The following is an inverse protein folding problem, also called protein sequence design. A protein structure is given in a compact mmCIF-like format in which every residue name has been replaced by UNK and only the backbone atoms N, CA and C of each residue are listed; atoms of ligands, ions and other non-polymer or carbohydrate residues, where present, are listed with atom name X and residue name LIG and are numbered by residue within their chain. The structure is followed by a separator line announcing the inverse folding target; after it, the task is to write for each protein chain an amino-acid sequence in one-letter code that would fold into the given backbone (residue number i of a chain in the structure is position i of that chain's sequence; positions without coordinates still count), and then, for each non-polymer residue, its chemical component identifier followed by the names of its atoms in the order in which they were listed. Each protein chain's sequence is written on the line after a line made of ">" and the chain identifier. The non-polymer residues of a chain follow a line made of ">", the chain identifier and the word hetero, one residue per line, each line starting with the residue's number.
data_IF_576273003263
#
_entry.id   IF_576273003263
#
_cell.length_a   1.000
_cell.length_b   1.000
_cell.length_c   1.000
_cell.angle_alpha   90.00
_cell.angle_beta   90.00
_cell.angle_gamma   90.00
#
_symmetry.space_group_name_H-M   'P 1'
#
loop_
_entity.id
_entity.type
_entity.pdbx_description
1 polymer ?
#
# COMPACT_ATOMS: atom_id res chain seq x y z
N UNK A 1 1.76 33.60 -25.18
CA UNK A 1 2.68 33.49 -24.29
C UNK A 1 2.09 31.87 -23.46
N UNK A 2 2.87 30.60 -23.70
CA UNK A 2 2.51 29.65 -23.01
C UNK A 2 4.18 29.55 -22.31
N UNK A 3 3.70 30.27 -20.87
CA UNK A 3 4.29 30.27 -19.50
C UNK A 3 5.23 28.38 -19.17
N UNK A 4 5.69 28.06 -19.73
CA UNK A 4 6.11 26.55 -20.33
C UNK A 4 7.10 26.60 -18.85
N UNK A 5 6.01 26.92 -17.18
CA UNK A 5 6.66 26.51 -16.02
C UNK A 5 7.64 25.21 -16.49
N UNK A 6 8.98 25.04 -16.65
CA UNK A 6 9.68 23.99 -16.05
C UNK A 6 9.67 23.01 -14.98
N UNK A 7 9.08 23.73 -14.22
CA UNK A 7 8.73 23.48 -12.70
C UNK A 7 7.37 23.72 -12.04
N UNK A 8 7.25 23.11 -11.16
CA UNK A 8 6.23 23.00 -10.24
C UNK A 8 7.01 23.57 -8.81
N UNK A 9 6.21 24.37 -8.19
CA UNK A 9 6.82 24.26 -6.60
C UNK A 9 5.71 23.44 -5.95
N UNK A 10 6.34 22.89 -5.43
CA UNK A 10 5.37 22.09 -4.16
C UNK A 10 6.12 21.92 -2.97
N UNK A 11 4.82 22.15 -2.28
CA UNK A 11 5.34 22.72 -0.13
C UNK A 11 5.96 21.04 -0.16
N UNK A 12 7.23 20.70 0.71
CA UNK A 12 7.64 19.95 1.33
C UNK A 12 6.55 18.85 1.70
N UNK A 13 5.82 19.16 3.00
CA UNK A 13 5.11 18.46 3.61
C UNK A 13 4.31 17.50 2.58
N UNK A 14 4.18 18.16 1.08
CA UNK A 14 2.97 16.87 0.13
C UNK A 14 4.07 16.15 -0.59
N UNK A 15 5.60 16.19 -0.22
CA UNK A 15 6.56 15.16 -0.38
C UNK A 15 6.27 14.06 0.59
N UNK A 16 6.84 12.74 0.22
CA UNK A 16 7.28 11.83 0.70
C UNK A 16 8.66 11.17 0.22
N UNK A 17 8.97 10.40 0.97
CA UNK A 17 10.05 9.29 0.27
C UNK A 17 9.69 7.96 0.21
N UNK A 18 9.92 7.35 0.09
CA UNK A 18 9.32 5.84 -0.41
C UNK A 18 10.96 4.75 -1.43
N UNK A 19 10.95 3.83 -0.16
CA UNK A 19 11.79 2.85 -0.52
C UNK A 19 10.93 2.05 -1.24
N UNK A 20 11.38 1.45 -2.67
CA UNK A 20 10.66 0.60 -3.33
C UNK A 20 11.81 -0.92 -3.31
N UNK A 21 10.71 -1.44 -2.42
CA UNK A 21 11.77 -2.85 -2.38
C UNK A 21 10.61 -4.22 -2.76
N UNK A 22 11.77 -5.26 -2.96
CA UNK A 22 10.87 -6.03 -3.43
C UNK A 22 10.03 -6.68 -2.58
N UNK A 23 9.93 -6.55 -0.98
CA UNK A 23 9.18 -6.40 0.12
C UNK A 23 7.75 -5.40 -0.07
N UNK A 24 7.79 -4.50 -0.53
CA UNK A 24 6.71 -3.87 -0.92
C UNK A 24 7.38 -2.51 -0.92
N UNK A 25 6.59 -1.19 0.18
CA UNK A 25 7.01 0.24 -0.16
C UNK A 25 6.63 0.74 1.36
N UNK A 26 7.96 1.02 2.02
CA UNK A 26 8.25 1.21 3.07
C UNK A 26 8.05 2.78 2.99
N UNK A 27 6.94 3.71 4.03
CA UNK A 27 7.15 4.97 4.24
C UNK A 27 8.17 5.50 4.60
N UNK A 28 9.11 6.39 4.45
CA UNK A 28 10.45 6.72 5.12
C UNK A 28 10.03 7.63 5.94
N UNK A 29 9.89 7.45 7.34
CA UNK A 29 9.14 9.10 7.97
C UNK A 29 10.39 9.35 8.51
N UNK A 30 10.49 10.55 8.93
CA UNK A 30 11.53 11.88 9.64
C UNK A 30 12.04 11.21 10.58
N UNK A 31 11.51 10.32 11.18
CA UNK A 31 11.61 9.62 12.75
C UNK A 31 12.84 8.63 12.52
N UNK A 32 12.65 7.99 11.08
CA UNK A 32 13.64 6.96 10.70
C UNK A 32 14.97 7.20 9.87
N UNK A 33 16.32 7.25 10.64
CA UNK A 33 17.06 7.59 10.12
C UNK A 33 16.97 6.72 9.08
N UNK A 34 18.06 7.58 7.53
CA UNK A 34 18.24 6.55 6.70
C UNK A 34 19.41 5.50 6.96
N UNK A 35 19.67 5.48 7.97
CA UNK A 35 20.69 4.10 8.28
C UNK A 35 19.41 2.85 8.49
N UNK A 36 18.42 2.96 8.59
CA UNK A 36 17.73 2.27 8.83
C UNK A 36 16.51 1.68 7.33
N UNK A 37 17.20 1.60 6.37
CA UNK A 37 16.93 1.56 5.34
C UNK A 37 16.49 -0.21 5.33
N UNK A 38 15.37 -0.62 4.26
CA UNK A 38 15.13 -2.00 4.11
C UNK A 38 16.29 -2.87 4.00
N UNK A 39 16.28 -3.86 4.03
CA UNK A 39 17.79 -5.14 4.36
C UNK A 39 18.53 -5.18 3.12
N UNK A 40 18.00 -4.41 1.99
CA UNK A 40 19.23 -4.07 0.71
C UNK A 40 19.35 -2.52 0.97
N UNK A 41 20.52 -1.88 0.79
CA UNK A 41 21.15 -0.69 0.48
C UNK A 41 20.62 -0.43 -0.99
N UNK A 42 20.88 -0.80 -1.82
CA UNK A 42 20.67 -0.95 -3.39
C UNK A 42 19.09 -0.53 -3.99
N UNK A 43 18.28 -1.20 -2.74
CA UNK A 43 16.98 -0.59 -3.48
C UNK A 43 16.32 1.04 -3.52
N UNK A 44 15.50 1.04 -4.65
CA UNK A 44 15.29 2.09 -5.67
C UNK A 44 14.24 3.20 -4.30
N UNK A 45 14.88 4.51 -4.44
CA UNK A 45 14.14 5.40 -3.42
C UNK A 45 13.60 6.19 -4.61
N UNK A 46 12.18 7.00 -4.04
CA UNK A 46 11.56 7.54 -5.13
C UNK A 46 10.79 8.29 -4.38
N UNK A 47 10.81 10.07 -4.71
CA UNK A 47 10.40 10.92 -4.10
C UNK A 47 8.86 10.74 -5.16
N UNK A 48 7.42 10.62 -3.76
CA UNK A 48 6.36 10.73 -4.46
C UNK A 48 5.75 11.96 -3.85
N UNK A 49 5.00 12.24 -4.83
CA UNK A 49 4.00 13.35 -4.81
C UNK A 49 2.41 13.34 -3.80
N UNK A 50 2.33 13.66 -2.90
CA UNK A 50 0.88 13.49 -2.05
C UNK A 50 -0.14 14.78 -2.67
N UNK A 51 -1.26 14.40 -2.59
CA UNK A 51 -2.66 15.46 -2.99
C UNK A 51 -2.66 16.08 -1.09
N UNK A 52 -3.18 17.22 -1.34
CA UNK A 52 -3.30 18.07 -0.11
C UNK A 52 -3.88 17.05 1.11
N UNK A 53 -5.27 16.26 0.50
CA UNK A 53 -5.89 16.22 1.84
C UNK A 53 -5.44 14.67 2.14
N UNK A 54 -3.91 14.10 1.42
CA UNK A 54 -3.41 12.77 1.97
C UNK A 54 -2.46 13.44 2.84
N UNK A 55 -1.32 14.25 2.20
CA UNK A 55 -0.43 14.87 3.08
C UNK A 55 -1.19 15.76 4.58
N UNK A 56 -2.50 16.32 4.19
CA UNK A 56 -3.17 16.72 5.77
C UNK A 56 -4.04 15.21 6.69
N UNK A 57 -3.89 14.10 5.81
CA UNK A 57 -3.82 13.14 7.23
C UNK A 57 -2.53 12.33 7.83
N UNK A 58 -1.55 13.24 7.55
CA UNK A 58 -0.33 12.48 8.01
C UNK A 58 0.11 13.55 8.75
N UNK A 59 0.67 13.31 9.91
CA UNK A 59 0.86 14.26 11.21
C UNK A 59 2.15 13.35 11.83
N UNK A 60 3.32 14.37 11.77
CA UNK A 60 4.33 14.36 12.65
C UNK A 60 4.17 13.85 13.77
N UNK A 61 5.35 13.04 13.97
CA UNK A 61 5.97 12.54 14.75
C UNK A 61 5.10 10.76 14.82
N UNK A 62 4.12 10.79 13.53
CA UNK A 62 3.30 9.44 13.75
C UNK A 62 3.83 8.55 12.75
N UNK A 63 4.11 7.28 12.67
CA UNK A 63 4.79 6.51 11.42
C UNK A 63 3.48 6.13 10.66
N UNK A 64 3.34 5.50 9.67
CA UNK A 64 2.71 5.44 8.88
C UNK A 64 3.52 4.01 8.27
N UNK A 65 2.34 3.64 7.54
CA UNK A 65 2.84 2.47 7.21
C UNK A 65 1.38 2.48 5.37
N UNK A 66 2.52 2.01 4.30
CA UNK A 66 1.85 2.08 2.04
C UNK A 66 1.38 0.52 2.88
N UNK A 67 0.13 0.36 2.26
CA UNK A 67 -0.52 -0.49 1.84
C UNK A 67 -0.88 -0.73 0.25
N UNK A 68 -0.52 -1.39 -0.63
CA UNK A 68 -0.47 -1.11 -1.97
C UNK A 68 -1.93 -2.05 -2.29
N UNK A 69 -3.31 -1.98 -2.83
CA UNK A 69 -3.76 -2.85 -2.92
C UNK A 69 -4.67 -2.81 -4.65
N UNK A 70 -4.86 -4.21 -4.74
CA UNK A 70 -5.51 -4.29 -6.24
C UNK A 70 -6.98 -4.68 -6.28
N UNK A 71 -7.65 -4.49 -6.39
CA UNK A 71 -9.12 -5.04 -6.43
C UNK A 71 -9.45 -6.08 -7.26
N UNK A 72 -9.92 -7.30 -7.03
CA UNK A 72 -10.48 -8.26 -8.17
C UNK A 72 -11.15 -9.03 -7.73
N UNK A 73 -12.65 -8.70 -8.84
CA UNK A 73 -13.70 -9.47 -8.81
C UNK A 73 -13.33 -10.82 -10.42
N UNK A 74 -13.78 -12.28 -9.55
CA UNK A 74 -13.97 -13.21 -10.58
C UNK A 74 -15.35 -13.38 -11.27
N UNK A 75 -16.17 -13.14 -10.65
CA UNK A 75 -17.57 -12.96 -10.67
C UNK A 75 -18.09 -12.03 -11.86
N UNK A 76 -17.09 -11.17 -11.96
CA UNK A 76 -17.69 -9.87 -13.50
C UNK A 76 -16.12 -9.74 -13.93
N UNK A 77 -14.96 -10.37 -13.80
CA UNK A 77 -13.84 -10.45 -14.28
C UNK A 77 -13.05 -8.95 -13.73
N UNK A 78 -13.61 -8.23 -13.28
CA UNK A 78 -13.19 -7.17 -12.93
C UNK A 78 -11.75 -6.80 -12.22
N UNK A 79 -10.93 -6.28 -12.63
CA UNK A 79 -9.56 -5.93 -12.23
C UNK A 79 -8.99 -4.52 -12.38
N UNK A 80 -9.19 -3.92 -11.00
CA UNK A 80 -9.31 -2.36 -11.12
C UNK A 80 -6.99 -2.03 -10.85
N UNK A 81 -7.00 -0.90 -11.36
CA UNK A 81 -5.52 -0.34 -11.20
C UNK A 81 -5.51 -0.57 -9.55
N UNK A 82 -4.11 -0.77 -9.28
CA UNK A 82 -3.42 -1.06 -7.76
C UNK A 82 -4.11 0.78 -7.40
N UNK A 83 -4.35 0.41 -6.23
CA UNK A 83 -4.24 1.98 -5.19
C UNK A 83 -4.04 1.77 -4.14
N UNK A 84 -3.16 2.90 -3.38
CA UNK A 84 -2.66 2.98 -2.09
C UNK A 84 -3.59 3.09 -0.72
N UNK A 85 -3.27 2.56 0.53
CA UNK A 85 -3.71 3.24 1.56
C UNK A 85 -2.71 3.05 2.38
N UNK A 86 -2.87 4.18 3.04
CA UNK A 86 -2.15 5.15 4.25
C UNK A 86 -2.36 5.10 5.80
N UNK A 87 -2.12 3.94 6.20
CA UNK A 87 -2.64 3.55 8.00
C UNK A 87 -1.38 3.69 9.16
N UNK A 88 -1.54 4.54 9.92
CA UNK A 88 -0.73 4.66 11.25
C UNK A 88 -0.03 3.47 11.42
N UNK A 89 0.62 3.27 11.57
CA UNK A 89 1.67 2.19 12.40
C UNK A 89 0.87 1.22 13.39
N UNK A 90 0.45 2.44 14.89
CA UNK A 90 -0.12 2.43 15.68
C UNK A 90 -1.74 1.80 15.72
N UNK A 91 -2.00 1.77 14.63
CA UNK A 91 -3.78 1.88 13.89
C UNK A 91 -3.74 0.44 13.28
N UNK A 92 -2.40 0.06 12.98
CA UNK A 92 -2.15 -1.59 12.47
C UNK A 92 -2.41 -2.69 13.70
N UNK A 93 -1.74 -1.98 14.61
CA UNK A 93 -1.35 -2.99 15.71
C UNK A 93 -3.02 -3.19 16.36
N UNK A 94 -3.76 -2.57 16.23
CA UNK A 94 -5.20 -2.95 16.58
C UNK A 94 -5.84 -3.69 15.56
N UNK A 95 -5.36 -4.04 14.47
CA UNK A 95 -5.93 -5.18 13.76
C UNK A 95 -6.28 -4.95 12.47
N UNK A 96 -7.13 -6.02 12.20
CA UNK A 96 -7.65 -6.26 10.65
C UNK A 96 -8.95 -5.40 10.08
N UNK A 97 -9.51 -4.90 11.35
CA UNK A 97 -10.82 -4.33 11.26
C UNK A 97 -10.62 -3.01 10.80
N UNK A 98 -9.63 -1.94 11.20
CA UNK A 98 -9.15 -0.71 11.44
C UNK A 98 -8.57 -0.65 9.12
N UNK A 99 -8.00 -1.61 9.12
CA UNK A 99 -7.40 -2.17 7.73
C UNK A 99 -8.91 -2.76 6.37
N UNK A 100 -9.41 -3.06 7.07
CA UNK A 100 -11.23 -3.58 6.22
C UNK A 100 -11.63 -1.96 6.32
N UNK A 101 -11.90 -1.47 7.03
CA UNK A 101 -12.64 0.11 7.19
C UNK A 101 -12.36 1.04 6.14
N UNK A 102 -10.42 1.03 6.21
CA UNK A 102 -10.03 1.94 5.27
C UNK A 102 -9.72 1.51 4.08
N UNK A 103 -9.81 0.26 3.32
CA UNK A 103 -9.80 -0.37 2.20
C UNK A 103 -11.58 0.02 1.76
N UNK A 104 -12.37 -0.34 2.49
CA UNK A 104 -13.76 0.22 2.24
C UNK A 104 -14.25 1.11 1.55
N UNK A 105 -13.49 2.26 2.66
CA UNK A 105 -13.94 3.44 2.61
C UNK A 105 -12.95 4.42 0.86
N UNK A 106 -11.79 3.56 0.60
CA UNK A 106 -10.67 4.00 -0.54
C UNK A 106 -12.09 2.97 -1.85
N UNK A 107 -12.16 1.85 -1.68
CA UNK A 107 -12.97 1.13 -3.01
C UNK A 107 -14.37 1.43 -2.65
N UNK A 108 -14.96 1.67 -2.21
CA UNK A 108 -16.26 1.64 -1.89
C UNK A 108 -17.03 0.23 -1.90
N UNK A 109 -16.71 -0.60 -1.09
CA UNK A 109 -16.79 -1.93 -1.21
C UNK A 109 -16.86 -2.18 0.79
N UNK A 110 -18.20 -2.87 0.58
CA UNK A 110 -18.75 -2.90 2.49
C UNK A 110 -17.26 -4.23 2.48
N UNK A 111 -17.21 -3.94 4.35
CA UNK A 111 -15.64 -4.53 4.67
C UNK A 111 -15.97 -5.84 5.02
N UNK A 112 -17.37 -6.46 5.43
CA UNK A 112 -17.84 -8.12 5.49
C UNK A 112 -17.20 -8.37 4.17
N UNK A 113 -17.48 -7.86 2.85
CA UNK A 113 -17.54 -8.36 1.20
C UNK A 113 -15.65 -8.56 1.20
N UNK A 114 -14.79 -8.14 1.99
CA UNK A 114 -13.67 -8.41 1.38
C UNK A 114 -12.92 -9.38 1.99
N UNK A 115 -12.38 -10.12 1.30
CA UNK A 115 -11.21 -10.94 1.51
C UNK A 115 -9.73 -10.97 0.91
N UNK A 116 -9.08 -11.24 1.43
CA UNK A 116 -7.30 -10.70 1.41
C UNK A 116 -6.95 -12.22 0.63
N UNK A 117 -5.59 -11.85 -0.17
CA UNK A 117 -5.14 -12.75 -0.47
C UNK A 117 -4.07 -13.00 0.73
N UNK A 118 -3.96 -14.91 1.11
CA UNK A 118 -2.97 -15.25 2.29
C UNK A 118 -1.64 -14.18 1.84
N UNK A 119 -0.93 -14.26 3.10
CA UNK A 119 0.43 -13.92 2.96
C UNK A 119 1.10 -14.58 1.98
N UNK A 120 1.98 -13.89 1.11
CA UNK A 120 2.94 -14.53 0.10
C UNK A 120 4.15 -15.32 1.09
N UNK A 121 4.61 -16.15 0.48
CA UNK A 121 5.77 -16.52 1.00
C UNK A 121 7.31 -15.29 0.92
N UNK A 122 7.15 -15.05 1.78
CA UNK A 122 8.76 -13.88 2.05
C UNK A 122 9.93 -14.25 1.17
N UNK A 123 9.92 -15.22 -0.06
CA UNK A 123 10.47 -15.34 -1.14
C UNK A 123 11.00 -14.87 -2.11
N UNK A 124 11.88 -13.62 -2.00
CA UNK A 124 12.79 -12.27 -2.68
C UNK A 124 11.90 -12.47 -4.07
N UNK A 125 11.53 -13.51 -4.97
CA UNK A 125 11.08 -13.65 -5.95
C UNK A 125 9.18 -14.02 -6.04
N UNK A 126 8.86 -13.74 -4.76
CA UNK A 126 7.28 -13.57 -4.80
C UNK A 126 6.88 -12.46 -5.72
N UNK A 127 5.95 -12.69 -6.13
CA UNK A 127 5.46 -11.66 -7.10
C UNK A 127 4.27 -11.15 -6.08
N UNK A 128 4.10 -9.96 -5.84
CA UNK A 128 3.04 -9.24 -4.91
C UNK A 128 1.72 -9.57 -5.70
N UNK A 129 0.58 -9.90 -4.57
CA UNK A 129 -0.47 -9.95 -5.55
C UNK A 129 -1.60 -9.09 -6.57
N UNK A 130 -0.88 -7.66 -6.31
CA UNK A 130 -1.34 -6.88 -7.17
C UNK A 130 -0.76 -6.64 -8.53
N UNK A 131 0.79 -7.40 -8.66
CA UNK A 131 1.05 -8.16 -9.95
C UNK A 131 0.69 -9.36 -10.71
N UNK A 132 0.38 -9.62 -10.12
CA UNK A 132 -0.72 -10.90 -10.71
C UNK A 132 -1.03 -10.86 -11.95
N UNK A 133 -1.15 -11.63 -12.70
CA UNK A 133 -1.29 -11.55 -14.20
C UNK A 133 -3.04 -12.02 -13.57
N UNK A 134 -3.92 -12.38 -14.79
CA UNK A 134 -5.53 -12.70 -14.77
C UNK A 134 -5.28 -14.15 -14.38
N UNK A 135 -4.82 -15.14 -14.76
CA UNK A 135 -4.70 -16.83 -14.71
C UNK A 135 -4.18 -17.00 -13.34
N UNK A 136 -3.13 -16.28 -12.66
CA UNK A 136 -2.52 -16.25 -10.99
C UNK A 136 -3.33 -15.78 -10.34
N UNK A 137 -4.33 -14.84 -10.11
CA UNK A 137 -5.06 -14.50 -9.48
C UNK A 137 -6.34 -15.26 -9.44
N UNK A 138 -7.05 -16.39 -10.22
CA UNK A 138 -7.97 -17.07 -10.25
C UNK A 138 -7.16 -18.20 -9.71
N UNK A 139 -6.10 -18.40 -9.60
CA UNK A 139 -5.16 -19.48 -8.90
C UNK A 139 -4.73 -18.96 -7.04
N UNK A 140 -5.13 -17.76 -6.98
CA UNK A 140 -4.72 -17.26 -5.72
C UNK A 140 -5.95 -17.61 -4.44
N UNK A 141 -5.24 -18.18 -3.49
CA UNK A 141 -6.53 -18.40 -2.22
C UNK A 141 -6.15 -17.73 -1.28
N UNK A 142 -7.95 -16.79 -1.37
CA UNK A 142 -8.51 -15.61 -0.29
C UNK A 142 -8.80 -16.16 1.05
N UNK A 143 -8.61 -15.22 1.81
CA UNK A 143 -8.82 -15.78 3.53
C UNK A 143 -9.16 -14.72 4.39
N UNK A 144 -9.32 -14.65 5.91
CA UNK A 144 -8.83 -13.62 6.66
C UNK A 144 -7.45 -13.46 6.81
N UNK A 145 -6.85 -12.29 7.18
CA UNK A 145 -5.63 -11.77 7.83
C UNK A 145 -5.93 -12.69 9.33
N UNK A 146 -4.90 -14.13 9.26
CA UNK A 146 -5.10 -14.19 10.52
C UNK A 146 -3.94 -14.28 11.49
N UNK A 147 -3.29 -12.93 10.81
CA UNK A 147 -1.68 -12.36 11.97
C UNK A 147 -1.57 -11.27 11.06
N UNK A 148 -1.58 -10.02 11.90
CA UNK A 148 -1.23 -9.22 11.21
C UNK A 148 -0.19 -8.50 11.86
N UNK A 149 0.85 -9.18 12.68
CA UNK A 149 1.66 -8.18 13.34
C UNK A 149 3.35 -8.23 12.57
N UNK A 150 3.61 -8.14 11.36
CA UNK A 150 4.57 -8.41 10.75
C UNK A 150 5.20 -7.99 9.26
N UNK A 151 3.49 -8.26 8.29
CA UNK A 151 3.85 -7.91 7.07
C UNK A 151 2.46 -7.79 6.47
N UNK A 152 1.75 -6.77 6.39
CA UNK A 152 0.99 -5.91 5.67
C UNK A 152 1.35 -5.49 3.89
N UNK A 153 2.67 -5.56 3.80
CA UNK A 153 2.60 -5.68 2.26
C UNK A 153 1.74 -6.25 1.20
N UNK A 154 1.79 -5.41 0.21
CA UNK A 154 0.77 -5.85 -0.41
C UNK A 154 -0.63 -6.41 -0.78
N UNK A 155 -1.82 -6.18 -0.96
CA UNK A 155 -2.81 -7.10 -1.03
C UNK A 155 -3.92 -6.56 -2.15
N UNK A 156 -4.26 -8.25 -2.52
CA UNK A 156 -5.29 -8.25 -3.33
C UNK A 156 -6.54 -8.51 -2.78
N UNK A 157 -7.56 -7.32 -3.22
CA UNK A 157 -8.85 -7.55 -2.47
C UNK A 157 -9.85 -8.36 -3.04
N UNK A 158 -10.31 -9.59 -2.79
CA UNK A 158 -11.24 -10.19 -3.19
C UNK A 158 -12.41 -9.50 -2.64
N UNK A 159 -13.82 -9.77 -3.57
CA UNK A 159 -14.98 -9.45 -3.13
C UNK A 159 -16.46 -10.74 -3.91
N UNK A 160 -16.90 -10.88 -2.71
CA UNK A 160 -18.10 -11.98 -3.32
C UNK A 160 -19.13 -11.19 -3.28
#
# INVERSE_FOLDING_TARGET
>A
MLENAYAEKIKPKCLRIREITNSGAAILNDSKTFKTRGYTWDNLVCLQKLKQKEASKMKEGINYQAIICRRFCPSTIEIMPPFEVIIPEDDLVQGLQILKKVISEHSNILPERLAFSKLLPLATFARWPFTKSLSELYDTTFGELSALQNDCAGKLIYFV
#
